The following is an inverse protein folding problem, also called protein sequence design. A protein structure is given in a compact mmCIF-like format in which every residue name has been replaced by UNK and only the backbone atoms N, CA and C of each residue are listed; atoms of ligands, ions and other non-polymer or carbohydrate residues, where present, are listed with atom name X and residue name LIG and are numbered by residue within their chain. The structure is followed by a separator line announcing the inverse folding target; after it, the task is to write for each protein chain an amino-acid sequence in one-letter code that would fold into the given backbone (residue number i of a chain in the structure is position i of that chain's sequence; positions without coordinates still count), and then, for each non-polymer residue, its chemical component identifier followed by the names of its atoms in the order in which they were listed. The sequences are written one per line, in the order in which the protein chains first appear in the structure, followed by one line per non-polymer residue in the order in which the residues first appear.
data_IF_217777736374
#
_entry.id   IF_217777736374
#
_cell.length_a   1.000
_cell.length_b   1.000
_cell.length_c   1.000
_cell.angle_alpha   90.00
_cell.angle_beta   90.00
_cell.angle_gamma   90.00
#
_symmetry.space_group_name_H-M   'P 1'
#
loop_
_entity.id
_entity.type
_entity.pdbx_description
1 polymer ?
#
# COMPACT_ATOMS: atom_id res chain seq x y z
N UNK A 1 -19.70 -8.18 -18.68
CA UNK A 1 -19.92 -7.01 -17.96
C UNK A 1 -18.36 -7.31 -17.26
N UNK A 2 -17.33 -6.34 -18.12
CA UNK A 2 -15.64 -6.48 -17.48
C UNK A 2 -15.93 -5.56 -16.61
N UNK A 3 -16.66 -4.76 -15.43
CA UNK A 3 -16.37 -3.68 -14.56
C UNK A 3 -14.61 -3.52 -14.23
N UNK A 4 -14.14 -2.52 -15.38
CA UNK A 4 -12.73 -2.06 -14.40
C UNK A 4 -12.95 -1.19 -13.21
N UNK A 5 -12.92 -2.12 -12.45
CA UNK A 5 -12.93 -1.52 -10.80
C UNK A 5 -11.84 -0.27 -11.11
N UNK A 6 -11.93 0.70 -11.47
CA UNK A 6 -11.16 1.73 -11.45
C UNK A 6 -11.17 2.68 -10.03
N UNK A 7 -9.81 2.68 -9.53
CA UNK A 7 -9.17 3.38 -8.41
C UNK A 7 -9.99 5.17 -8.47
N UNK A 8 -11.20 4.99 -7.78
CA UNK A 8 -11.30 6.40 -7.26
C UNK A 8 -10.48 7.38 -6.73
N UNK A 9 -10.66 8.40 -7.05
CA UNK A 9 -9.64 9.41 -6.46
C UNK A 9 -9.63 9.47 -5.28
N UNK A 10 -10.49 9.30 -4.53
CA UNK A 10 -10.09 9.09 -2.62
C UNK A 10 -9.79 8.30 -2.51
N UNK A 11 -9.47 7.42 -3.34
CA UNK A 11 -8.56 5.78 -3.41
C UNK A 11 -7.21 6.46 -3.42
N UNK A 12 -7.00 6.73 -3.96
CA UNK A 12 -5.60 7.03 -4.78
C UNK A 12 -4.75 7.81 -3.47
N UNK A 13 -5.59 9.24 -2.80
CA UNK A 13 -5.44 9.83 -2.05
C UNK A 13 -4.68 9.11 -0.84
N UNK A 14 -5.95 8.20 -0.29
CA UNK A 14 -5.63 7.25 0.44
C UNK A 14 -4.27 6.18 0.47
N UNK A 15 -3.92 5.51 -0.65
CA UNK A 15 -2.32 4.98 -0.94
C UNK A 15 -1.08 5.93 -0.91
N UNK A 16 -2.03 6.98 -1.46
CA UNK A 16 -0.60 7.81 -1.35
C UNK A 16 -0.38 8.11 0.20
N UNK A 17 -1.28 8.55 0.77
CA UNK A 17 -0.58 9.22 2.56
C UNK A 17 -0.06 7.47 3.00
N UNK A 18 -0.68 6.29 3.01
CA UNK A 18 -0.13 5.42 4.18
C UNK A 18 0.85 5.20 3.32
N UNK A 19 1.71 5.51 1.94
CA UNK A 19 2.71 4.90 1.74
C UNK A 19 4.19 5.86 1.98
N UNK A 20 3.20 7.17 2.06
CA UNK A 20 4.23 8.22 2.61
C UNK A 20 4.59 8.10 4.03
N UNK A 21 3.76 7.67 4.87
CA UNK A 21 3.88 7.13 5.87
C UNK A 21 4.99 6.17 6.18
N UNK A 22 4.27 5.01 5.44
CA UNK A 22 5.52 3.86 5.34
C UNK A 22 6.67 4.37 5.33
N UNK A 23 7.02 5.02 3.96
CA UNK A 23 8.14 5.59 3.69
C UNK A 23 9.37 6.47 4.59
N UNK A 24 8.35 7.32 5.21
CA UNK A 24 8.51 7.71 6.27
C UNK A 24 9.85 7.41 7.25
N UNK A 25 8.52 6.60 8.34
CA UNK A 25 8.72 5.52 9.39
C UNK A 25 9.37 4.63 9.14
N UNK A 26 9.93 3.75 8.07
CA UNK A 26 11.01 2.94 7.54
C UNK A 26 12.25 3.58 6.93
N UNK A 27 12.39 5.00 6.88
CA UNK A 27 13.42 5.91 6.03
C UNK A 27 13.66 5.30 4.80
N UNK A 28 12.83 4.99 3.92
CA UNK A 28 13.06 5.07 2.79
C UNK A 28 12.68 5.72 1.85
N UNK A 29 13.63 6.03 0.56
CA UNK A 29 12.83 6.60 -0.54
C UNK A 29 11.88 5.93 -1.19
N UNK A 30 10.86 7.07 -1.73
CA UNK A 30 9.86 6.18 -2.35
C UNK A 30 10.16 5.64 -3.63
N UNK A 31 11.41 5.98 -4.44
CA UNK A 31 11.90 4.86 -5.65
C UNK A 31 12.58 3.86 -5.19
N UNK A 32 12.53 3.35 -3.54
CA UNK A 32 12.90 1.40 -3.51
C UNK A 32 12.29 0.80 -3.81
N UNK A 33 12.68 -0.20 -4.12
CA UNK A 33 12.13 -1.35 -4.28
C UNK A 33 10.90 -1.84 -3.81
N UNK A 34 11.58 -1.79 -2.12
CA UNK A 34 10.29 -1.79 -1.14
C UNK A 34 9.01 -1.28 -1.12
N UNK A 35 9.48 -0.07 -1.23
CA UNK A 35 8.16 1.10 -1.34
C UNK A 35 7.06 0.99 -2.40
N UNK A 36 8.00 0.56 -3.70
CA UNK A 36 7.43 0.13 -5.08
C UNK A 36 6.45 -1.01 -5.01
N UNK A 37 6.66 -1.95 -4.40
CA UNK A 37 5.99 -3.41 -3.57
C UNK A 37 4.75 -2.80 -3.03
N UNK A 38 5.14 -2.07 -1.95
CA UNK A 38 4.22 -1.51 -0.73
C UNK A 38 3.31 -0.52 -1.44
N UNK A 39 3.45 -0.05 -2.69
CA UNK A 39 2.61 0.55 -3.02
C UNK A 39 1.53 -0.11 -4.05
N UNK A 40 2.40 -1.52 -4.16
CA UNK A 40 1.19 -2.53 -5.08
C UNK A 40 0.27 -2.95 -4.95
N UNK A 41 0.61 -3.24 -3.33
CA UNK A 41 -0.41 -3.75 -2.24
C UNK A 41 -1.29 -2.90 -2.43
N UNK A 42 -0.83 -1.55 -1.37
CA UNK A 42 -2.07 -0.70 -1.24
C UNK A 42 -2.68 -0.60 -2.52
N UNK A 43 -2.29 -0.31 -3.82
CA UNK A 43 -2.92 0.00 -5.17
C UNK A 43 -4.43 -1.35 -5.42
N UNK A 44 -3.91 -2.58 -4.69
CA UNK A 44 -4.51 -3.97 -5.02
C UNK A 44 -5.33 -3.66 -3.59
N UNK A 45 -5.33 -3.44 -2.51
CA UNK A 45 -6.56 -3.35 -1.63
C UNK A 45 -7.08 -2.54 -1.63
N UNK A 46 -6.73 -1.37 -1.97
CA UNK A 46 -7.72 0.40 -2.62
C UNK A 46 -9.01 -0.21 -3.92
N UNK A 47 -8.12 -0.91 -4.76
CA UNK A 47 -9.27 -1.52 -5.58
C UNK A 47 -10.15 -2.23 -5.31
N UNK A 48 -9.69 -3.28 -4.26
CA UNK A 48 -10.94 -4.32 -3.79
C UNK A 48 -11.84 -3.79 -2.89
N UNK A 49 -12.45 -2.40 -2.74
CA UNK A 49 -12.82 -1.68 -1.86
C UNK A 49 -13.36 -2.31 -0.82
N UNK A 50 -12.63 -2.89 -0.14
CA UNK A 50 -13.03 -4.03 0.57
C UNK A 50 -12.55 -3.40 2.42
N UNK A 51 -11.54 -2.32 1.91
CA UNK A 51 -10.29 -2.79 3.30
C UNK A 51 -10.63 -1.24 3.82
N UNK A 52 -10.57 -0.63 5.27
CA UNK A 52 -10.39 0.32 5.84
C UNK A 52 -8.90 0.95 5.74
N UNK A 53 -8.71 1.89 5.96
CA UNK A 53 -7.61 2.54 5.62
C UNK A 53 -6.34 2.26 6.60
N UNK A 54 -6.69 1.73 7.71
CA UNK A 54 -6.10 1.04 9.27
C UNK A 54 -5.95 -0.10 8.62
N UNK A 55 -6.60 -1.04 8.06
CA UNK A 55 -6.74 -2.78 7.84
C UNK A 55 -5.86 -2.64 6.75
N UNK A 56 -6.07 -1.53 5.74
CA UNK A 56 -4.72 -1.44 4.80
C UNK A 56 -3.17 -1.53 5.19
N UNK A 57 -2.88 -0.31 5.93
CA UNK A 57 -1.63 -0.33 6.58
C UNK A 57 -1.19 -0.98 7.42
N UNK A 58 -1.54 -2.02 7.88
CA UNK A 58 -1.72 -3.32 8.99
C UNK A 58 -1.64 -3.68 7.93
N UNK A 59 -1.75 -4.15 6.88
CA UNK A 59 -1.48 -4.94 6.05
C UNK A 59 0.06 -5.22 5.01
N UNK A 60 0.61 -3.56 4.70
CA UNK A 60 1.51 -3.79 4.30
C UNK A 60 2.74 -3.58 5.53
N UNK A 61 2.56 -3.36 6.64
CA UNK A 61 3.51 -3.79 8.04
C UNK A 61 3.68 -5.50 7.95
N UNK A 62 2.74 -6.03 7.70
CA UNK A 62 2.81 -7.31 8.26
C UNK A 62 3.66 -7.91 6.82
N UNK A 63 3.22 -7.67 5.75
CA UNK A 63 4.02 -8.08 4.89
C UNK A 63 5.57 -7.92 4.92
N UNK A 64 5.72 -6.66 5.24
CA UNK A 64 7.16 -5.54 5.43
C UNK A 64 8.10 -6.83 6.41
N UNK A 65 7.25 -6.80 7.50
CA UNK A 65 8.04 -7.36 8.67
C UNK A 65 8.46 -9.05 8.20
N UNK A 66 7.28 -9.48 7.37
CA UNK A 66 7.69 -10.84 6.47
C UNK A 66 9.18 -10.58 5.85
N UNK A 67 8.93 -9.86 4.97
CA UNK A 67 10.04 -9.67 3.78
C UNK A 67 11.34 -9.27 4.66
N UNK A 68 11.41 -8.56 5.34
CA UNK A 68 12.84 -8.67 6.45
C UNK A 68 13.31 -9.76 7.38
N UNK A 69 12.07 -10.77 7.68
CA UNK A 69 12.68 -11.91 8.05
C UNK A 69 13.19 -12.86 7.23
N UNK A 70 12.88 -13.29 5.84
CA UNK A 70 13.39 -13.95 5.05
C UNK A 70 14.03 -12.90 3.76
N UNK A 71 15.35 -13.14 4.70
CA UNK A 71 16.23 -12.11 3.45
C UNK A 71 16.83 -12.91 1.82
#
# INVERSE_FOLDING_TARGET
MTQREGLHGASLMLVRQILDDFCEEHRMAISDRTAIEAARILIGLAVSEREEPMAMRQKVEEWFSHSQRNP
#
